data_IF_543435975477
#
_entry.id   IF_543435975477
#
_cell.length_a   1.000
_cell.length_b   1.000
_cell.length_c   1.000
_cell.angle_alpha   90.00
_cell.angle_beta   90.00
_cell.angle_gamma   90.00
#
_symmetry.space_group_name_H-M   'P 1'
#
loop_
_entity.id
_entity.type
_entity.pdbx_description
1 polymer ?
#
# COMPACT_ATOMS: atom_id res chain seq x y z
N UNK A 1 7.17 13.89 12.64
CA UNK A 1 6.52 13.58 11.72
C UNK A 1 5.19 13.27 11.60
N UNK A 2 4.98 12.93 10.26
CA UNK A 2 3.31 12.86 9.70
C UNK A 2 3.25 11.04 9.86
N UNK A 3 2.08 11.02 10.54
CA UNK A 3 0.83 9.79 10.02
C UNK A 3 0.86 9.65 8.54
N UNK A 4 1.11 8.75 7.52
CA UNK A 4 0.32 8.69 6.36
C UNK A 4 0.51 7.29 5.73
N UNK A 5 -0.67 7.03 4.69
CA UNK A 5 -1.14 6.33 3.77
C UNK A 5 -0.33 6.48 2.60
N UNK A 6 0.80 5.72 2.01
CA UNK A 6 1.42 5.36 0.75
C UNK A 6 1.45 4.39 -0.15
N UNK A 7 0.70 4.86 -1.50
CA UNK A 7 1.08 4.00 -2.16
C UNK A 7 1.76 4.41 -3.30
N UNK A 8 2.61 3.16 -3.74
CA UNK A 8 3.28 3.04 -4.83
C UNK A 8 3.19 2.39 -5.69
N UNK A 9 3.14 3.06 -6.80
CA UNK A 9 2.57 1.43 -8.04
C UNK A 9 3.89 1.55 -9.33
N UNK A 10 3.42 -0.10 -9.69
CA UNK A 10 4.56 -0.17 -10.19
C UNK A 10 3.74 -1.24 -12.08
N UNK A 11 4.52 -0.77 -13.19
CA UNK A 11 4.22 -1.75 -14.21
C UNK A 11 4.53 -3.30 -14.28
N UNK A 12 5.44 -3.55 -13.55
CA UNK A 12 6.29 -4.71 -13.34
C UNK A 12 6.14 -5.35 -11.66
N UNK A 13 6.22 -6.19 -11.82
CA UNK A 13 6.15 -6.95 -10.45
C UNK A 13 7.42 -7.00 -9.70
N UNK A 14 8.68 -7.03 -10.35
CA UNK A 14 10.26 -7.08 -10.40
C UNK A 14 10.78 -5.91 -9.30
N UNK A 15 9.96 -4.84 -10.32
CA UNK A 15 10.44 -3.20 -9.37
C UNK A 15 9.78 -3.22 -8.09
N UNK A 16 8.55 -3.64 -8.12
CA UNK A 16 7.39 -3.37 -6.51
C UNK A 16 8.17 -4.47 -5.14
N UNK A 17 8.60 -5.57 -5.94
CA UNK A 17 9.31 -6.63 -5.10
C UNK A 17 10.82 -5.74 -4.45
N UNK A 18 11.77 -5.10 -5.36
CA UNK A 18 12.97 -4.26 -4.85
C UNK A 18 12.90 -3.27 -4.37
N UNK A 19 11.84 -2.39 -4.82
CA UNK A 19 11.07 -1.00 -4.02
C UNK A 19 10.29 -1.73 -2.47
N UNK A 20 9.56 -2.53 -2.31
CA UNK A 20 9.29 -3.33 -1.23
C UNK A 20 10.38 -3.74 -0.23
N UNK A 21 11.55 -4.21 -0.64
CA UNK A 21 12.71 -4.85 -0.10
C UNK A 21 13.49 -3.46 0.15
N UNK A 22 13.66 -2.37 -0.54
CA UNK A 22 14.40 -0.79 -0.11
C UNK A 22 13.22 -0.52 0.74
N UNK A 23 12.08 -0.78 1.19
CA UNK A 23 11.57 0.34 2.25
C UNK A 23 11.71 -0.27 3.66
N UNK A 24 11.89 -1.67 3.14
CA UNK A 24 11.52 -2.83 4.45
C UNK A 24 13.55 -2.29 5.01
N UNK A 25 14.03 -2.15 4.20
CA UNK A 25 15.62 -1.40 4.46
C UNK A 25 15.72 -0.25 5.33
N UNK A 26 14.85 0.63 5.18
CA UNK A 26 14.76 1.68 5.97
C UNK A 26 14.24 1.66 7.37
N UNK A 27 13.25 0.60 7.68
CA UNK A 27 12.79 0.18 8.86
C UNK A 27 13.82 -0.50 9.41
N UNK A 28 14.96 -1.71 9.36
CA UNK A 28 15.72 -2.17 9.48
C UNK A 28 17.22 -1.63 9.52
N UNK A 29 17.25 -0.46 9.18
CA UNK A 29 18.20 0.39 9.48
C UNK A 29 17.92 1.49 10.25
N UNK A 30 16.80 1.26 10.94
CA UNK A 30 16.77 2.45 11.83
C UNK A 30 16.55 4.22 11.43
N UNK A 31 15.93 4.10 10.07
CA UNK A 31 16.21 5.52 9.45
C UNK A 31 15.30 6.55 10.35
N UNK A 32 15.76 7.92 10.72
CA UNK A 32 15.51 8.47 11.48
C UNK A 32 14.69 9.03 11.13
N UNK A 33 13.75 9.64 9.39
CA UNK A 33 12.96 10.11 8.56
C UNK A 33 11.64 9.17 8.57
N UNK A 34 11.54 8.10 8.16
CA UNK A 34 10.84 6.95 8.42
C UNK A 34 10.62 6.29 9.04
N UNK A 35 9.28 5.80 9.19
CA UNK A 35 9.09 4.97 10.23
C UNK A 35 7.90 3.75 9.89
N UNK A 36 8.35 2.86 9.53
CA UNK A 36 6.88 1.91 8.69
C UNK A 36 6.00 0.99 10.03
N UNK A 37 4.70 1.40 9.75
CA UNK A 37 3.89 0.66 10.62
C UNK A 37 3.65 -0.40 9.93
N UNK A 38 2.64 -0.46 9.18
CA UNK A 38 2.36 -1.47 8.62
C UNK A 38 2.40 -1.85 7.06
N UNK A 39 2.09 -2.76 6.51
CA UNK A 39 2.01 -2.41 4.79
C UNK A 39 1.70 -3.56 3.93
N UNK A 40 1.09 -4.04 2.76
CA UNK A 40 0.89 -5.06 2.00
C UNK A 40 1.05 -4.84 -0.11
N UNK A 41 1.44 -5.95 -0.35
CA UNK A 41 1.72 -5.61 -1.60
C UNK A 41 0.53 -6.58 -2.23
N UNK A 42 0.11 -5.88 -3.51
CA UNK A 42 -0.92 -6.51 -4.20
C UNK A 42 -0.94 -6.19 -5.24
N UNK A 43 -1.67 -7.50 -6.47
CA UNK A 43 -1.35 -7.27 -7.73
C UNK A 43 -2.82 -7.54 -8.36
N UNK A 44 -2.95 -6.47 -9.33
CA UNK A 44 -4.12 -6.26 -9.63
C UNK A 44 -3.63 -7.64 -11.48
N UNK A 45 -4.52 -8.61 -12.03
CA UNK A 45 -4.08 -9.27 -13.24
C UNK A 45 -5.16 -8.75 -14.09
N UNK A 46 -4.78 -9.55 -15.18
CA UNK A 46 -4.89 -8.81 -16.26
C UNK A 46 -6.73 -8.97 -16.99
N UNK A 47 -7.27 -10.06 -15.47
CA UNK A 47 -8.92 -10.07 -15.62
C UNK A 47 -9.58 -8.90 -14.56
N UNK A 48 -8.63 -8.41 -13.55
CA UNK A 48 -8.80 -7.63 -12.93
C UNK A 48 -9.22 -8.02 -11.23
N UNK A 49 -8.80 -8.79 -11.40
CA UNK A 49 -8.68 -9.38 -10.00
C UNK A 49 -7.15 -9.57 -9.33
N UNK A 50 -7.92 -8.83 -8.09
CA UNK A 50 -6.23 -8.16 -7.17
C UNK A 50 -5.98 -9.96 -5.96
N UNK A 51 -4.63 -9.92 -5.95
CA UNK A 51 -4.17 -10.73 -4.98
C UNK A 51 -2.96 -10.39 -4.16
N UNK A 52 -3.14 -10.59 -2.92
CA UNK A 52 -1.91 -10.37 -2.12
C UNK A 52 -0.51 -10.88 -3.05
N UNK A 53 1.22 -10.19 -2.36
CA UNK A 53 1.94 -10.95 -3.22
C UNK A 53 2.77 -10.75 -2.13
N UNK A 54 3.29 -12.40 -1.53
CA UNK A 54 4.33 -12.53 -0.43
C UNK A 54 5.43 -12.65 -1.07
N UNK A 55 6.17 -11.93 0.21
CA UNK A 55 8.06 -12.51 -0.78
C UNK A 55 8.51 -13.50 -0.43
N UNK A 56 9.59 -13.94 -1.17
CA UNK A 56 9.91 -15.64 -1.48
C UNK A 56 10.44 -16.33 0.04
N UNK A 57 10.96 -15.10 0.94
CA UNK A 57 11.47 -15.65 2.30
C UNK A 57 11.10 -15.31 3.84
N UNK A 58 10.00 -13.70 3.31
CA UNK A 58 9.69 -13.80 4.57
C UNK A 58 8.36 -12.53 4.36
N UNK A 59 7.12 -12.56 5.03
CA UNK A 59 6.62 -11.76 4.59
C UNK A 59 7.02 -10.10 4.37
N UNK A 60 6.58 -9.48 3.57
CA UNK A 60 7.41 -7.73 3.30
C UNK A 60 7.43 -7.39 4.38
N UNK A 61 5.79 -7.28 5.36
CA UNK A 61 5.06 -6.54 5.91
C UNK A 61 4.51 -7.38 6.98
N UNK A 62 4.29 -6.62 8.24
CA UNK A 62 3.83 -7.85 9.34
C UNK A 62 2.41 -8.19 8.63
N UNK A 63 1.54 -9.55 9.43
CA UNK A 63 0.60 -9.38 8.80
C UNK A 63 -0.67 -8.75 9.18
N UNK A 64 -0.76 -7.72 10.10
CA UNK A 64 -1.49 -6.39 10.30
C UNK A 64 -1.59 -5.72 8.99
N UNK A 65 -2.68 -5.62 8.65
CA UNK A 65 -2.97 -4.21 7.60
C UNK A 65 -4.02 -3.73 8.51
N UNK A 66 -3.36 -1.86 8.51
CA UNK A 66 -4.38 -1.24 9.26
C UNK A 66 -5.73 -1.05 8.11
N UNK A 67 -6.82 -0.73 9.14
CA UNK A 67 -8.07 -0.99 8.67
C UNK A 67 -8.23 0.51 7.44
N UNK A 68 -7.33 1.57 6.92
CA UNK A 68 -7.69 2.78 6.35
C UNK A 68 -7.02 1.91 4.93
N UNK A 69 -5.66 0.99 5.20
CA UNK A 69 -5.38 0.56 4.23
C UNK A 69 -6.15 -0.91 3.38
N UNK A 70 -6.59 -1.37 4.69
CA UNK A 70 -7.56 -2.25 4.03
C UNK A 70 -8.29 -2.15 2.76
N UNK A 71 -9.49 -1.14 3.82
CA UNK A 71 -10.29 -0.10 2.82
C UNK A 71 -9.93 -0.12 1.44
N UNK A 72 -8.36 0.71 1.19
CA UNK A 72 -8.26 1.08 -0.05
C UNK A 72 -8.45 -0.31 -0.57
N UNK A 73 -7.58 -1.30 -0.15
CA UNK A 73 -7.45 -2.88 -1.40
C UNK A 73 -8.68 -3.21 -1.86
N UNK A 74 -9.41 -3.13 -0.89
CA UNK A 74 -10.97 -3.49 -1.20
C UNK A 74 -11.59 -2.13 -2.38
N UNK A 75 -11.62 -1.25 -2.37
CA UNK A 75 -11.29 -0.21 -3.66
C UNK A 75 -11.28 -0.50 -4.72
N UNK A 76 -9.73 -1.32 -4.56
CA UNK A 76 -9.24 -1.22 -5.53
C UNK A 76 -9.58 -3.11 -6.91
N UNK A 77 -9.68 -3.72 -5.48
CA UNK A 77 -10.39 -4.76 -6.16
C UNK A 77 -11.99 -4.80 -6.51
N UNK A 78 -12.56 -4.02 -5.60
CA UNK A 78 -14.11 -3.81 -6.11
C UNK A 78 -14.83 -5.00 -5.70
N UNK A 79 -16.31 -5.15 -5.92
CA UNK A 79 -16.79 -5.80 -5.01
C UNK A 79 -16.05 -7.48 -4.69
N UNK A 80 -15.94 -8.17 -5.56
CA UNK A 80 -14.95 -9.29 -4.58
C UNK A 80 -13.77 -8.85 -3.90
N UNK A 81 -13.60 -7.43 -3.94
CA UNK A 81 -12.11 -7.25 -3.28
C UNK A 81 -12.70 -6.62 -1.85
N UNK A 82 -13.74 -6.50 -1.57
CA UNK A 82 -14.73 -6.32 0.05
C UNK A 82 -14.26 -6.98 0.38
N UNK A 83 -14.59 -8.41 0.46
CA UNK A 83 -13.96 -8.95 0.74
C UNK A 83 -12.93 -9.08 1.24
N UNK A 84 -11.98 -9.00 0.14
CA UNK A 84 -10.34 -9.10 0.69
C UNK A 84 -9.87 -7.94 1.75
N UNK A 85 -10.47 -6.87 1.62
CA UNK A 85 -9.87 -5.42 1.66
C UNK A 85 -10.74 -5.54 3.29
N UNK A 86 -11.69 -6.45 3.77
CA UNK A 86 -12.27 -7.07 5.34
C UNK A 86 -11.61 -8.18 5.66
N UNK A 87 -11.32 -9.06 5.10
CA UNK A 87 -10.66 -9.78 5.83
C UNK A 87 -8.92 -9.50 6.16
N UNK A 88 -8.54 -8.41 5.66
CA UNK A 88 -6.76 -7.36 6.04
C UNK A 88 -7.28 -6.76 7.11
N UNK A 89 -8.12 -5.89 7.08
CA UNK A 89 -8.83 -4.75 8.30
C UNK A 89 -9.76 -5.19 9.57
N UNK A 90 -10.31 -6.48 9.27
CA UNK A 90 -10.86 -6.57 10.19
C UNK A 90 -10.98 -6.93 11.43
N UNK A 91 -10.14 -6.67 11.79
CA UNK A 91 -9.43 -6.65 13.41
C UNK A 91 -9.99 -5.31 14.38
N UNK A 92 -9.96 -4.02 13.37
CA UNK A 92 -10.29 -2.69 13.76
C UNK A 92 -11.65 -2.81 14.35
N UNK A 93 -12.60 -3.26 14.12
CA UNK A 93 -13.90 -3.11 14.52
C UNK A 93 -15.11 -1.87 13.95
N UNK A 94 -14.39 -0.92 12.58
CA UNK A 94 -14.60 0.38 12.31
C UNK A 94 -15.41 -0.07 11.32
N UNK A 95 -16.90 0.42 11.33
CA UNK A 95 -18.33 0.56 9.77
C UNK A 95 -17.38 0.52 8.98
N UNK A 96 -17.91 0.29 7.84
CA UNK A 96 -17.29 0.22 6.12
C UNK A 96 -17.37 2.06 6.08
N UNK A 97 -18.14 2.55 6.59
CA UNK A 97 -19.17 4.33 6.41
C UNK A 97 -17.79 5.03 7.00
N UNK A 98 -17.15 5.25 8.58
CA UNK A 98 -16.30 5.16 9.07
C UNK A 98 -15.32 5.10 8.40
N UNK A 99 -14.57 3.73 7.73
CA UNK A 99 -12.94 3.39 6.74
C UNK A 99 -13.00 4.34 5.91
N UNK A 100 -14.42 4.58 4.99
CA UNK A 100 -14.49 5.03 3.87
C UNK A 100 -14.23 6.85 4.42
N UNK A 101 -14.82 7.35 5.47
CA UNK A 101 -14.36 8.53 5.98
C UNK A 101 -13.28 8.84 6.21
N UNK A 102 -12.44 8.04 6.10
CA UNK A 102 -11.09 8.21 6.58
C UNK A 102 -10.16 8.45 5.01
N UNK A 103 -10.70 8.01 4.25
CA UNK A 103 -10.14 7.88 3.20
C UNK A 103 -10.35 9.39 2.19
N UNK A 104 -9.19 9.93 1.70
CA UNK A 104 -9.52 11.35 0.54
C UNK A 104 -9.89 10.52 -0.52
N UNK A 105 -11.02 10.83 -1.09
CA UNK A 105 -11.35 11.30 -2.40
C UNK A 105 -10.67 11.66 -3.62
N UNK A 106 -10.08 12.18 -3.56
CA UNK A 106 -8.89 12.49 -4.58
C UNK A 106 -8.04 11.39 -4.44
N UNK A 107 -7.40 11.16 -3.44
CA UNK A 107 -6.20 10.20 -3.08
C UNK A 107 -7.00 8.86 -3.65
N UNK A 108 -8.18 8.06 -2.94
CA UNK A 108 -8.72 7.22 -3.73
C UNK A 108 -9.37 6.92 -5.33
N UNK A 109 -9.86 8.06 -5.71
CA UNK A 109 -9.89 8.32 -6.99
C UNK A 109 -8.49 7.92 -7.93
N UNK A 110 -7.46 8.59 -7.81
CA UNK A 110 -5.65 8.49 -7.96
C UNK A 110 -4.93 7.33 -8.25
N UNK A 111 -5.55 6.81 -7.24
CA UNK A 111 -4.57 5.27 -6.78
C UNK A 111 -5.95 4.46 -7.39
N UNK A 112 -6.88 4.34 -7.48
CA UNK A 112 -7.89 3.37 -8.13
C UNK A 112 -7.69 3.44 -9.76
N UNK A 113 -7.87 4.90 -10.50
CA UNK A 113 -7.44 5.08 -11.66
C UNK A 113 -5.85 4.32 -11.99
N UNK A 114 -4.86 5.04 -11.61
CA UNK A 114 -3.53 4.41 -11.66
C UNK A 114 -3.97 2.87 -11.94
N UNK A 115 -3.93 2.00 -10.69
CA UNK A 115 -4.16 0.74 -10.87
C UNK A 115 -5.00 -0.42 -11.77
N UNK A 116 -4.49 0.13 -13.01
CA UNK A 116 -4.46 -0.86 -14.08
C UNK A 116 -4.47 -2.40 -14.11
N UNK A 117 -4.98 -3.14 -14.72
CA UNK A 117 -4.79 -4.80 -14.72
C UNK A 117 -3.38 -4.91 -15.43
N UNK A 118 -2.51 -5.94 -14.62
CA UNK A 118 -1.19 -5.90 -14.78
C UNK A 118 -0.26 -5.13 -13.88
N UNK A 119 -0.58 -4.19 -13.18
CA UNK A 119 -0.21 -3.61 -12.48
C UNK A 119 0.16 -4.02 -10.68
N UNK A 120 1.08 -3.42 -9.86
CA UNK A 120 1.52 -4.50 -8.56
C UNK A 120 1.38 -2.28 -8.14
N UNK A 121 1.07 -2.80 -6.51
CA UNK A 121 0.88 -1.66 -5.88
C UNK A 121 1.77 -2.31 -4.30
N UNK A 122 2.22 -1.39 -3.44
CA UNK A 122 2.48 -1.56 -2.16
C UNK A 122 1.82 -0.39 -1.43
N UNK A 123 1.28 -0.97 -0.17
CA UNK A 123 0.46 0.24 0.47
C UNK A 123 1.37 -0.20 1.56
N UNK A 124 1.34 0.95 2.10
CA UNK A 124 1.85 1.23 3.78
C UNK A 124 1.43 2.25 4.54
N UNK A 125 1.21 1.73 5.79
CA UNK A 125 0.98 3.16 6.35
C UNK A 125 2.54 3.45 7.25
N UNK A 126 2.71 4.34 7.46
CA UNK A 126 4.42 5.23 7.71
C UNK A 126 4.60 6.72 8.33
N UNK A 127 5.24 6.80 9.19
CA UNK A 127 4.99 8.16 9.91
C UNK A 127 7.05 8.27 9.12
N UNK A 128 6.69 9.80 8.14
CA UNK A 128 7.40 10.27 6.86
C UNK A 128 7.67 11.83 7.94
N UNK A 129 8.97 11.88 7.93
CA UNK A 129 9.62 13.18 8.36
C UNK A 129 10.08 13.45 7.22
N UNK A 130 10.52 13.10 6.28
CA UNK A 130 10.85 13.28 4.80
C UNK A 130 9.85 12.52 3.60
N UNK A 131 9.78 12.85 2.43
CA UNK A 131 9.26 12.26 1.18
C UNK A 131 10.42 11.51 0.60
N UNK A 132 11.50 12.14 0.60
CA UNK A 132 12.63 11.95 -0.13
C UNK A 132 13.18 10.28 -0.75
N UNK A 133 13.11 9.71 0.64
CA UNK A 133 13.31 8.22 0.80
C UNK A 133 12.81 7.44 0.02
N UNK A 134 11.34 7.23 0.37
CA UNK A 134 10.21 6.38 -0.49
C UNK A 134 10.03 6.74 -2.00
N UNK A 135 10.34 8.45 -2.46
CA UNK A 135 10.15 8.69 -3.40
C UNK A 135 11.39 8.50 -4.69
N UNK A 136 12.86 8.48 -3.63
CA UNK A 136 13.87 8.21 -4.65
C UNK A 136 13.57 6.71 -4.96
N UNK A 137 13.43 5.72 -3.81
CA UNK A 137 13.67 4.07 -3.61
C UNK A 137 12.51 3.71 -4.81
N UNK A 138 10.68 4.45 -5.28
CA UNK A 138 9.91 4.21 -6.16
C UNK A 138 10.55 4.81 -7.61
N UNK A 139 11.79 5.65 -7.52
CA UNK A 139 11.86 6.43 -8.81
C UNK A 139 12.77 5.27 -9.51
N UNK A 140 13.13 4.60 -8.83
CA UNK A 140 14.36 3.56 -9.22
C UNK A 140 13.55 2.40 -9.95
N UNK A 141 12.18 2.39 -9.60
CA UNK A 141 11.43 1.46 -10.18
C UNK A 141 10.64 1.98 -11.18
N UNK A 142 10.59 2.68 -11.35
CA UNK A 142 9.93 3.95 -12.58
C UNK A 142 8.18 3.68 -11.77
N UNK A 143 8.21 4.06 -10.47
CA UNK A 143 7.11 3.65 -10.08
C UNK A 143 6.35 5.38 -9.72
N UNK A 144 4.89 5.09 -9.34
CA UNK A 144 4.46 6.10 -9.13
C UNK A 144 3.99 6.22 -7.28
N UNK A 145 3.92 7.09 -6.38
CA UNK A 145 3.88 7.95 -5.16
C UNK A 145 2.24 8.58 -4.63
N UNK A 146 1.29 7.73 -4.08
CA UNK A 146 0.24 8.59 -4.10
C UNK A 146 0.26 8.76 -2.32
N UNK A 147 0.09 9.76 -1.70
CA UNK A 147 -0.06 9.84 -0.36
C UNK A 147 -1.51 10.53 0.35
N UNK A 148 -1.76 10.09 1.36
CA UNK A 148 -2.62 10.73 2.01
C UNK A 148 -2.12 11.11 3.51
N UNK A 149 -2.73 11.81 4.37
CA UNK A 149 -2.65 11.69 5.86
C UNK A 149 -3.08 10.77 6.30
N UNK A 150 -2.69 9.83 7.27
CA UNK A 150 -3.70 8.98 8.01
C UNK A 150 -4.50 9.35 9.46
#
# INVERSE_FOLDING_TARGET
MTDRIIVATFDNTNAAYDAGSAIKDLKDAGATQFKLKTGVMIQKDDRGNVSLLETRDRPLFGTAVGAAAGALVGLIAGAPGVALGTALGATTGLSGDAIMGALDSDFVDSVTTEMRPGMTAIIVEADEGSTRAVDDIVALGHGHVYRQAA
#
